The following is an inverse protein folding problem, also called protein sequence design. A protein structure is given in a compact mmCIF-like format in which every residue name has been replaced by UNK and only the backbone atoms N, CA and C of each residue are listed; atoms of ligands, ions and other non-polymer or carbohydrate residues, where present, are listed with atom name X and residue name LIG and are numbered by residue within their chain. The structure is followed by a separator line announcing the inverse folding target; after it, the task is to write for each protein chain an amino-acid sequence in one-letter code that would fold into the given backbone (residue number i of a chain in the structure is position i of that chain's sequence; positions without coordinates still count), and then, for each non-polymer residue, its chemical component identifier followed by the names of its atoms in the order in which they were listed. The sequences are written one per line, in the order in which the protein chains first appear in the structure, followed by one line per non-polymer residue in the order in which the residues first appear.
data_IF_077277186356
#
_entry.id   IF_077277186356
#
_cell.length_a   1.000
_cell.length_b   1.000
_cell.length_c   1.000
_cell.angle_alpha   90.00
_cell.angle_beta   90.00
_cell.angle_gamma   90.00
#
_symmetry.space_group_name_H-M   'P 1'
#
loop_
_entity.id
_entity.type
_entity.pdbx_description
1 polymer ?
#
# COMPACT_ATOMS: atom_id res chain seq x y z
N UNK A 1 -0.16 3.16 -17.91
CA UNK A 1 -0.12 2.33 -17.01
C UNK A 1 -0.48 0.88 -17.37
N UNK A 2 -1.62 0.27 -18.18
CA UNK A 2 -1.50 -1.48 -18.34
C UNK A 2 -0.18 -2.26 -18.61
N UNK A 3 0.65 -1.27 -19.12
CA UNK A 3 1.92 -2.56 -19.20
C UNK A 3 2.80 -2.53 -18.36
N UNK A 4 2.52 -1.12 -17.66
CA UNK A 4 3.37 -1.01 -16.16
C UNK A 4 2.84 -2.24 -14.77
N UNK A 5 1.62 -2.48 -14.89
CA UNK A 5 0.87 -3.38 -14.04
C UNK A 5 0.65 -4.89 -14.61
N UNK A 6 1.31 -5.03 -16.10
CA UNK A 6 1.75 -6.31 -16.05
C UNK A 6 3.15 -6.55 -15.77
N UNK A 7 3.89 -5.78 -16.09
CA UNK A 7 5.20 -6.17 -15.41
C UNK A 7 5.40 -6.44 -14.16
N UNK A 8 4.08 -5.48 -13.24
CA UNK A 8 4.27 -5.31 -12.41
C UNK A 8 4.02 -6.98 -11.31
N UNK A 9 2.67 -7.31 -11.91
CA UNK A 9 1.89 -8.95 -11.56
C UNK A 9 3.00 -9.42 -11.90
N UNK A 10 4.07 -9.54 -12.49
CA UNK A 10 4.64 -11.03 -13.38
C UNK A 10 6.35 -10.80 -12.93
N UNK A 11 6.98 -9.91 -12.24
CA UNK A 11 7.70 -9.31 -11.09
C UNK A 11 7.23 -9.65 -9.68
N UNK A 12 5.96 -9.63 -9.53
CA UNK A 12 5.42 -9.90 -7.84
C UNK A 12 5.40 -11.72 -7.82
N UNK A 13 4.86 -12.17 -9.13
CA UNK A 13 4.70 -13.75 -9.06
C UNK A 13 6.19 -14.29 -9.26
N UNK A 14 7.15 -13.50 -9.87
CA UNK A 14 8.61 -14.34 -10.25
C UNK A 14 9.07 -13.80 -8.49
N UNK A 15 9.52 -12.37 -7.70
CA UNK A 15 10.25 -12.69 -6.64
C UNK A 15 9.46 -12.51 -5.24
N UNK A 16 8.01 -12.39 -5.07
CA UNK A 16 7.49 -12.46 -4.02
C UNK A 16 6.61 -13.35 -3.91
N UNK A 17 6.40 -14.26 -4.82
CA UNK A 17 5.52 -16.03 -4.61
C UNK A 17 3.65 -15.59 -4.40
N UNK A 18 3.31 -14.65 -5.22
CA UNK A 18 1.74 -14.03 -5.62
C UNK A 18 1.82 -14.73 -7.13
N UNK A 19 0.37 -14.93 -6.75
CA UNK A 19 -0.23 -15.49 -7.88
C UNK A 19 -0.30 -14.57 -9.15
N UNK A 20 0.09 -15.04 -10.42
CA UNK A 20 0.04 -14.34 -11.67
C UNK A 20 -1.32 -13.90 -12.07
N UNK A 21 -2.07 -12.92 -11.34
CA UNK A 21 -3.61 -12.56 -11.86
C UNK A 21 -3.54 -11.33 -12.48
N UNK A 22 -4.01 -11.25 -13.86
CA UNK A 22 -3.75 -10.49 -14.65
C UNK A 22 -5.07 -9.38 -14.89
N UNK A 23 -6.00 -9.74 -13.94
CA UNK A 23 -7.29 -8.82 -13.26
C UNK A 23 -6.76 -8.03 -12.85
N UNK A 24 -6.12 -6.37 -13.79
CA UNK A 24 -5.78 -5.47 -12.95
C UNK A 24 -6.95 -4.77 -12.23
N UNK A 25 -6.14 -4.08 -11.23
CA UNK A 25 -6.98 -2.43 -10.69
C UNK A 25 -7.50 -1.63 -11.37
N UNK A 26 -8.54 -0.66 -10.89
CA UNK A 26 -8.59 0.26 -11.63
C UNK A 26 -7.65 1.47 -10.52
N UNK A 27 -6.78 2.31 -11.99
CA UNK A 27 -6.08 3.10 -11.09
C UNK A 27 -6.55 4.77 -10.95
N UNK A 28 -7.15 5.42 -10.20
CA UNK A 28 -7.68 6.90 -9.47
C UNK A 28 -6.70 7.73 -9.61
N UNK A 29 -5.84 9.04 -10.21
CA UNK A 29 -5.16 9.53 -9.80
C UNK A 29 -5.86 10.84 -8.67
N UNK A 30 -5.50 11.10 -7.59
CA UNK A 30 -5.96 12.22 -6.40
C UNK A 30 -5.21 13.12 -5.96
N UNK A 31 -6.16 14.10 -5.90
CA UNK A 31 -5.61 15.43 -5.03
C UNK A 31 -5.32 14.88 -3.35
N UNK A 32 -4.33 15.69 -2.38
CA UNK A 32 -4.55 14.77 -0.76
C UNK A 32 -5.30 14.36 -0.26
N UNK A 33 -6.61 15.85 -0.35
CA UNK A 33 -7.83 15.95 -0.04
C UNK A 33 -8.68 15.37 -0.03
N UNK A 34 -8.91 14.31 -1.46
CA UNK A 34 -9.28 13.55 -1.79
C UNK A 34 -9.19 12.11 -1.38
N UNK A 35 -7.37 11.83 -1.12
CA UNK A 35 -7.10 10.80 -0.62
C UNK A 35 -7.12 10.54 0.81
N UNK A 36 -7.17 11.55 1.36
CA UNK A 36 -7.50 11.73 2.92
C UNK A 36 -8.78 11.30 2.68
N UNK A 37 -9.76 11.87 2.25
CA UNK A 37 -11.19 11.41 2.56
C UNK A 37 -11.42 10.27 2.02
N UNK A 38 -10.93 9.47 1.09
CA UNK A 38 -10.84 7.96 1.19
C UNK A 38 -10.32 7.12 1.79
N UNK A 39 -9.03 7.52 2.56
CA UNK A 39 -8.53 6.82 3.77
C UNK A 39 -9.85 6.66 4.99
N UNK A 40 -10.18 7.92 5.81
CA UNK A 40 -10.98 8.03 6.48
C UNK A 40 -12.13 7.03 6.42
N UNK A 41 -13.37 7.29 4.47
CA UNK A 41 -14.20 6.09 4.22
C UNK A 41 -14.06 4.85 4.41
N UNK A 42 -12.56 4.38 3.87
CA UNK A 42 -12.51 2.91 4.28
C UNK A 42 -12.58 2.34 5.02
N UNK A 43 -11.71 3.10 6.70
CA UNK A 43 -11.87 2.96 7.95
C UNK A 43 -13.40 2.73 8.90
N UNK A 44 -14.13 3.90 8.27
CA UNK A 44 -15.91 3.56 8.51
C UNK A 44 -16.36 2.06 7.71
N UNK A 45 -15.90 1.73 6.99
CA UNK A 45 -16.29 0.89 6.10
C UNK A 45 -15.75 -0.65 6.92
N UNK A 46 -14.59 -0.92 7.11
CA UNK A 46 -14.60 -1.87 7.91
C UNK A 46 -14.19 -2.32 9.19
N UNK A 47 -15.16 -1.83 9.99
CA UNK A 47 -14.89 -2.45 11.34
C UNK A 47 -16.60 -3.76 11.46
N UNK A 48 -15.41 -4.79 11.79
CA UNK A 48 -15.40 -5.59 13.05
C UNK A 48 -15.00 -4.85 14.13
N UNK A 49 -16.51 -4.77 15.13
CA UNK A 49 -16.33 -4.29 16.24
C UNK A 49 -15.22 -4.51 17.28
N UNK A 50 -14.09 -4.03 17.14
CA UNK A 50 -12.92 -5.04 17.81
C UNK A 50 -11.72 -3.74 17.93
N UNK A 51 -11.54 -2.71 17.80
CA UNK A 51 -10.35 -2.13 17.10
C UNK A 51 -10.72 -0.22 17.68
N UNK A 52 -11.05 -0.02 19.37
CA UNK A 52 -10.75 1.05 19.55
C UNK A 52 -9.03 0.72 20.63
N UNK A 53 -8.37 1.82 19.74
CA UNK A 53 -6.84 1.55 20.11
C UNK A 53 -6.55 3.16 19.44
N UNK A 54 -6.45 4.44 20.15
CA UNK A 54 -5.87 5.30 20.17
C UNK A 54 -6.41 6.04 18.54
N UNK A 55 -7.90 6.51 18.82
CA UNK A 55 -7.75 8.25 18.35
C UNK A 55 -8.21 8.98 19.37
N UNK A 56 -7.16 9.80 19.72
CA UNK A 56 -6.83 11.11 20.39
C UNK A 56 -5.13 11.19 20.13
N UNK A 57 -5.16 11.71 19.09
CA UNK A 57 -3.66 12.90 19.34
C UNK A 57 -4.54 14.04 18.07
N UNK A 58 -5.14 15.31 18.46
CA UNK A 58 -5.30 16.43 18.13
C UNK A 58 -5.26 16.73 16.63
N UNK A 59 -6.27 17.57 16.54
CA UNK A 59 -6.33 18.03 15.30
C UNK A 59 -5.40 19.55 15.40
N UNK A 60 -4.57 18.97 15.19
CA UNK A 60 -2.79 19.78 14.64
C UNK A 60 -2.58 19.76 13.11
N UNK A 61 -2.53 20.48 12.43
CA UNK A 61 -1.51 20.23 11.25
C UNK A 61 -0.31 20.04 11.23
N UNK A 62 -0.11 18.46 11.69
CA UNK A 62 1.46 17.67 11.52
C UNK A 62 2.08 18.12 9.73
N UNK A 63 2.66 18.82 9.69
CA UNK A 63 3.15 18.95 8.59
C UNK A 63 3.78 17.57 8.10
N UNK A 64 3.58 16.85 6.75
CA UNK A 64 4.31 16.02 5.86
C UNK A 64 3.93 14.72 5.49
N UNK A 65 3.09 13.96 6.80
CA UNK A 65 2.80 12.57 6.42
C UNK A 65 2.15 12.37 5.57
N UNK A 66 2.58 12.65 4.49
CA UNK A 66 1.81 12.42 2.72
C UNK A 66 1.62 10.73 2.90
N UNK A 67 0.52 10.57 2.53
CA UNK A 67 -0.26 8.93 2.17
C UNK A 67 0.28 8.82 1.10
N UNK A 68 0.67 7.75 0.11
CA UNK A 68 2.02 8.13 -1.09
C UNK A 68 0.75 7.05 -1.98
N UNK A 69 0.24 6.40 -1.41
CA UNK A 69 -1.31 5.33 -1.88
C UNK A 69 -1.99 4.90 -1.50
N UNK A 70 -2.79 4.12 -2.14
CA UNK A 70 -4.04 3.25 -1.15
C UNK A 70 -4.95 2.46 -2.08
N UNK A 71 -5.00 1.66 -1.24
CA UNK A 71 -5.93 0.63 -2.00
C UNK A 71 -6.86 0.28 -1.66
N UNK A 72 -8.25 -0.07 -2.31
CA UNK A 72 -9.84 0.03 -1.84
C UNK A 72 -9.81 -1.75 -2.00
N UNK A 73 -10.36 -2.42 -1.34
CA UNK A 73 -10.58 -3.99 -1.42
C UNK A 73 -11.81 -3.89 -2.76
N UNK A 74 -12.83 -3.20 -2.08
CA UNK A 74 -14.56 -3.13 -2.64
C UNK A 74 -14.29 -3.09 -3.87
N UNK A 75 -13.85 -1.62 -4.75
CA UNK A 75 -13.77 -1.20 -5.32
C UNK A 75 -12.59 -1.85 -6.44
N UNK A 76 -11.82 -2.35 -5.79
CA UNK A 76 -10.69 -2.84 -6.63
C UNK A 76 -9.68 -1.72 -7.26
N UNK A 77 -9.71 -0.60 -6.59
CA UNK A 77 -9.09 0.88 -6.93
C UNK A 77 -7.72 0.94 -6.24
N UNK A 78 -6.63 1.47 -7.11
CA UNK A 78 -5.57 2.00 -6.56
C UNK A 78 -5.54 3.53 -6.94
N UNK A 79 -5.45 4.28 -5.47
CA UNK A 79 -5.85 5.43 -5.42
C UNK A 79 -3.71 6.66 -5.68
N UNK A 80 -3.36 7.01 -6.25
CA UNK A 80 -2.38 7.44 -6.47
C UNK A 80 -2.25 8.98 -6.06
N UNK A 81 -1.52 9.85 -5.73
CA UNK A 81 -1.22 11.12 -6.39
C UNK A 81 -1.67 11.39 -7.17
N UNK A 82 -2.14 13.28 -7.21
CA UNK A 82 -1.78 13.88 -8.48
C UNK A 82 -0.56 14.19 -8.91
N UNK A 83 0.00 14.15 -10.40
CA UNK A 83 1.53 14.57 -10.40
C UNK A 83 2.30 12.96 -10.40
N UNK A 84 1.61 11.81 -10.05
CA UNK A 84 2.42 10.27 -9.97
C UNK A 84 2.62 10.46 -11.93
N UNK A 85 4.07 9.79 -12.03
CA UNK A 85 4.45 9.76 -13.18
C UNK A 85 5.08 8.39 -13.80
N UNK A 86 4.86 7.04 -12.76
CA UNK A 86 5.67 5.98 -13.49
C UNK A 86 7.32 6.21 -13.72
N UNK A 87 8.00 7.21 -13.41
CA UNK A 87 9.28 7.23 -14.34
C UNK A 87 10.25 6.61 -12.85
N UNK A 88 9.71 7.33 -11.83
CA UNK A 88 10.79 6.87 -10.59
C UNK A 88 10.80 5.60 -9.90
N UNK A 89 11.92 4.73 -9.17
CA UNK A 89 12.02 3.65 -8.97
C UNK A 89 10.81 3.71 -7.45
N UNK A 90 10.93 4.77 -6.91
CA UNK A 90 10.31 4.93 -6.06
C UNK A 90 8.84 5.27 -6.10
N UNK A 91 8.63 5.76 -7.05
CA UNK A 91 6.82 5.87 -7.68
C UNK A 91 6.28 4.34 -7.70
N UNK A 92 7.15 3.51 -8.38
CA UNK A 92 6.86 2.56 -8.95
C UNK A 92 7.00 1.63 -7.74
N UNK A 93 7.50 1.85 -6.64
CA UNK A 93 7.86 1.22 -5.51
C UNK A 93 6.43 0.87 -4.68
N UNK A 94 6.25 2.33 -4.71
CA UNK A 94 4.63 2.57 -4.01
C UNK A 94 3.52 1.68 -4.68
N UNK A 95 3.32 1.89 -6.44
CA UNK A 95 2.33 0.55 -7.12
C UNK A 95 3.01 -0.91 -6.77
N UNK A 96 3.97 -1.36 -6.63
CA UNK A 96 4.40 -2.62 -5.89
C UNK A 96 3.54 -3.00 -4.77
N UNK A 97 3.67 -1.89 -3.86
CA UNK A 97 2.68 -1.99 -2.40
C UNK A 97 1.48 -2.27 -2.37
N UNK A 98 0.99 -1.85 -2.79
CA UNK A 98 -0.34 -1.89 -3.63
C UNK A 98 -1.22 -2.43 -4.65
N UNK A 99 -0.41 -2.88 -5.50
CA UNK A 99 -0.53 -4.29 -6.18
C UNK A 99 -0.04 -5.89 -5.56
N UNK A 100 0.70 -5.88 -4.13
CA UNK A 100 0.73 -7.01 -3.40
C UNK A 100 -0.92 -6.74 -3.10
N UNK A 101 -1.60 -5.84 -2.09
CA UNK A 101 -2.96 -5.79 -1.76
C UNK A 101 -4.31 -6.03 -2.58
N UNK A 102 -3.97 -5.73 -4.10
CA UNK A 102 -4.49 -6.45 -5.21
C UNK A 102 -4.44 -7.62 -5.34
N UNK A 103 -3.76 -8.47 -5.26
CA UNK A 103 -3.47 -9.95 -5.62
C UNK A 103 -3.60 -10.49 -4.29
N UNK A 104 -3.62 -9.94 -3.35
CA UNK A 104 -4.03 -10.91 -2.04
C UNK A 104 -5.61 -11.07 -2.25
N UNK A 105 -6.61 -9.71 -2.38
CA UNK A 105 -7.60 -9.24 -2.60
C UNK A 105 -8.34 -10.91 -3.27
N UNK A 106 -7.77 -10.39 -4.62
CA UNK A 106 -8.06 -11.32 -6.09
C UNK A 106 -8.11 -12.23 -5.89
N UNK A 107 -6.74 -12.96 -4.94
CA UNK A 107 -6.90 -14.14 -4.93
C UNK A 107 -7.48 -14.94 -3.66
N UNK A 108 -8.09 -14.03 -3.11
CA UNK A 108 -8.72 -14.36 -1.80
C UNK A 108 -7.81 -14.82 -0.59
N UNK A 109 -6.65 -14.60 -0.54
CA UNK A 109 -5.65 -14.14 0.59
C UNK A 109 -6.23 -13.71 1.80
N UNK A 110 -6.37 -14.96 3.26
CA UNK A 110 -6.10 -14.77 4.35
C UNK A 110 -5.04 -14.63 5.28
N UNK A 111 -4.87 -13.36 6.10
CA UNK A 111 -4.42 -13.14 6.67
C UNK A 111 -4.59 -13.10 8.02
N UNK A 112 -3.91 -13.42 9.59
CA UNK A 112 -4.45 -13.69 10.86
C UNK A 112 -5.25 -12.18 11.35
N UNK A 113 -4.47 -11.22 10.97
CA UNK A 113 -4.76 -9.76 11.06
C UNK A 113 -4.15 -8.79 9.72
N UNK A 114 -4.92 -7.17 10.04
CA UNK A 114 -4.59 -6.72 8.89
C UNK A 114 -2.67 -6.51 8.76
N UNK A 115 -2.59 -5.97 10.23
CA UNK A 115 -1.21 -5.95 9.82
C UNK A 115 -0.19 -6.76 9.44
N UNK A 116 -0.46 -8.40 9.34
CA UNK A 116 -0.14 -9.41 9.03
C UNK A 116 0.21 -9.71 7.25
N UNK A 117 -0.80 -8.86 6.49
CA UNK A 117 -1.61 -8.77 5.38
C UNK A 117 -0.15 -7.38 4.90
N UNK A 118 0.30 -7.08 5.60
CA UNK A 118 1.13 -5.28 5.21
C UNK A 118 2.70 -5.91 4.75
N UNK A 119 2.95 -6.97 5.36
CA UNK A 119 4.41 -7.52 5.71
C UNK A 119 4.28 -7.87 4.13
N UNK A 120 3.84 -8.81 3.48
CA UNK A 120 4.28 -9.04 2.05
C UNK A 120 4.30 -7.83 1.72
N UNK A 121 3.67 -6.66 0.86
CA UNK A 121 3.77 -5.55 0.82
C UNK A 121 5.29 -4.53 0.70
N UNK A 122 5.55 -4.40 1.91
CA UNK A 122 6.28 -3.89 2.76
C UNK A 122 7.56 -4.48 2.12
N UNK A 123 7.79 -5.62 1.94
CA UNK A 123 9.13 -6.62 1.65
C UNK A 123 8.96 -6.77 0.30
N UNK A 124 7.94 -6.68 -0.69
CA UNK A 124 8.03 -6.65 -1.83
C UNK A 124 8.74 -5.02 -2.35
N UNK A 125 8.06 -4.29 -1.79
CA UNK A 125 8.71 -2.79 -2.07
C UNK A 125 9.73 -2.60 -1.93
N UNK A 126 10.56 -3.12 -0.69
CA UNK A 126 11.84 -2.68 -0.47
C UNK A 126 12.54 -3.70 -1.18
N UNK A 127 11.99 -4.86 -1.90
CA UNK A 127 12.56 -5.50 -2.61
C UNK A 127 12.93 -4.75 -4.02
N UNK A 128 11.81 -4.21 -4.40
CA UNK A 128 11.74 -3.70 -5.93
C UNK A 128 13.04 -2.56 -5.42
N UNK A 129 13.30 -1.50 -4.48
CA UNK A 129 14.20 -0.18 -4.16
C UNK A 129 15.79 -0.77 -3.89
N UNK A 130 15.63 -2.04 -4.13
CA UNK A 130 17.00 -2.83 -3.80
C UNK A 130 17.49 -2.82 -4.97
N UNK A 131 16.60 -3.51 -6.10
CA UNK A 131 17.08 -2.96 -7.63
C UNK A 131 18.13 -1.91 -7.87
N UNK A 132 17.64 -0.77 -7.51
CA UNK A 132 18.02 0.41 -7.74
C UNK A 132 19.21 1.14 -6.77
N UNK A 133 19.11 0.39 -5.90
CA UNK A 133 19.95 0.64 -4.86
C UNK A 133 19.46 1.50 -3.51
N UNK A 134 18.10 1.46 -3.59
CA UNK A 134 17.43 2.56 -2.56
C UNK A 134 16.72 1.42 -1.33
N UNK A 135 16.12 1.79 -0.59
CA UNK A 135 15.55 1.13 0.37
C UNK A 135 14.48 2.15 0.90
N UNK A 136 13.57 1.53 1.79
CA UNK A 136 12.12 2.20 2.43
C UNK A 136 13.03 3.81 3.51
N UNK A 137 13.63 2.80 4.30
CA UNK A 137 13.97 4.09 5.59
C UNK A 137 14.79 5.67 4.82
N UNK A 138 15.22 5.43 3.75
CA UNK A 138 15.95 6.81 3.08
C UNK A 138 15.02 7.13 1.95
N UNK A 139 13.87 6.54 1.24
CA UNK A 139 12.71 7.20 0.49
C UNK A 139 11.72 7.99 1.40
N UNK A 140 11.21 6.83 1.91
CA UNK A 140 9.69 7.13 2.33
C UNK A 140 10.05 7.30 4.36
N UNK A 141 11.32 7.98 4.74
CA UNK A 141 11.45 8.34 6.05
C UNK A 141 10.55 7.55 7.12
N UNK A 142 11.01 5.84 6.78
CA UNK A 142 9.70 5.02 7.68
C UNK A 142 11.47 4.38 8.21
N UNK A 143 10.75 4.84 9.74
CA UNK A 143 11.52 3.71 10.38
C UNK A 143 11.13 2.64 10.50
N UNK A 144 12.28 1.57 11.09
CA UNK A 144 12.18 0.33 11.13
C UNK A 144 11.32 -0.27 12.19
N UNK A 145 10.70 0.64 13.14
CA UNK A 145 9.78 0.25 13.91
C UNK A 145 8.02 0.32 13.34
N UNK A 146 8.02 1.83 13.21
CA UNK A 146 7.05 2.14 12.09
C UNK A 146 6.36 0.80 11.20
N UNK A 147 7.86 0.23 10.03
CA UNK A 147 7.30 -0.80 9.86
C UNK A 147 6.81 -2.18 10.48
N UNK A 148 7.79 -2.61 11.71
CA UNK A 148 7.37 -3.29 12.53
C UNK A 148 6.13 -3.53 13.21
N UNK A 149 5.50 -2.26 13.47
CA UNK A 149 4.35 -1.92 14.42
C UNK A 149 3.08 -2.48 13.18
N UNK A 150 3.38 -1.74 12.27
CA UNK A 150 2.43 -1.84 10.98
C UNK A 150 2.24 -3.58 10.30
N UNK A 151 3.07 -4.25 10.65
CA UNK A 151 3.49 -5.90 10.32
C UNK A 151 3.16 -6.49 11.06
N UNK A 152 3.09 -6.18 12.31
CA UNK A 152 2.47 -7.34 13.53
C UNK A 152 1.08 -7.45 13.97
N UNK A 153 0.74 -8.20 14.10
CA UNK A 153 -0.40 -8.61 14.88
C UNK A 153 -0.53 -7.94 16.77
N UNK A 154 -1.23 -7.11 16.77
CA UNK A 154 -1.23 -6.95 17.97
C UNK A 154 -2.22 -7.92 18.77
N UNK A 155 -1.98 -8.39 19.76
CA UNK A 155 -2.72 -9.48 20.56
C UNK A 155 -3.80 -9.13 20.93
#
# INVERSE_FOLDING_TARGET
MQTVLTTVVTWLSINAGLPAIYDHPRIEFVSPAKMYAVRIGGHVSGHSPGSVATAVHEGRSDEGHHVEALYDDRSRTIYLPEGWTDTTPTEISVLVHEMVHHLQNVAGLKYECPQAREKPAYVAQDKWLALFGRNLVDEFKLDPMTVLVRTNCMY
#
